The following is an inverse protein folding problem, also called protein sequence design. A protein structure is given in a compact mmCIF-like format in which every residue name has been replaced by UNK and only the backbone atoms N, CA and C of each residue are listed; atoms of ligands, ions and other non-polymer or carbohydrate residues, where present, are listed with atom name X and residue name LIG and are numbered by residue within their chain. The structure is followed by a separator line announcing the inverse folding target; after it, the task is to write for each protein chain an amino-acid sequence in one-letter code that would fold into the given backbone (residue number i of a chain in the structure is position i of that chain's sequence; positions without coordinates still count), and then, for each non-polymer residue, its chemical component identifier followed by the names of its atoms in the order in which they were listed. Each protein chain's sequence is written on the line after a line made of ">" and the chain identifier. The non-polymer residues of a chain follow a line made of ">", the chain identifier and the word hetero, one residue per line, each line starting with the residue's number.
data_IF_819086243790
#
_entry.id   IF_819086243790
#
_cell.length_a   1.000
_cell.length_b   1.000
_cell.length_c   1.000
_cell.angle_alpha   90.00
_cell.angle_beta   90.00
_cell.angle_gamma   90.00
#
_symmetry.space_group_name_H-M   'P 1'
#
loop_
_entity.id
_entity.type
_entity.pdbx_description
1 polymer ?
#
# COMPACT_ATOMS: atom_id res chain seq x y z
N UNK A 1 5.83 34.90 35.25
CA UNK A 1 7.02 34.28 34.38
C UNK A 1 8.20 33.12 34.94
N UNK A 2 8.43 33.44 36.25
CA UNK A 2 9.19 32.86 36.90
C UNK A 2 8.74 31.72 37.25
N UNK A 3 7.56 31.11 37.35
CA UNK A 3 6.78 29.77 37.27
C UNK A 3 6.39 28.92 36.28
N UNK A 4 6.80 29.48 34.98
CA UNK A 4 7.38 28.42 33.79
C UNK A 4 8.41 28.14 33.55
N UNK A 5 8.96 28.93 34.27
CA UNK A 5 10.37 28.37 34.27
C UNK A 5 10.88 27.49 35.16
N UNK A 6 10.41 27.77 35.78
CA UNK A 6 10.75 26.65 37.37
C UNK A 6 9.71 25.15 36.94
N UNK A 7 8.34 25.47 36.23
CA UNK A 7 7.85 23.97 35.32
C UNK A 7 8.85 23.56 34.39
N UNK A 8 9.52 24.13 33.53
CA UNK A 8 10.64 24.21 32.58
C UNK A 8 11.80 23.33 33.21
N UNK A 9 12.07 24.07 34.44
CA UNK A 9 13.54 23.47 34.96
C UNK A 9 12.92 21.92 35.58
N UNK A 10 12.04 22.11 35.96
CA UNK A 10 11.60 20.98 36.90
C UNK A 10 11.51 20.19 36.23
N UNK A 11 10.71 20.21 34.97
CA UNK A 11 10.35 18.99 33.83
C UNK A 11 12.00 18.78 33.18
N UNK A 12 13.05 19.97 32.89
CA UNK A 12 14.28 19.09 32.28
C UNK A 12 15.24 18.71 33.36
N UNK A 13 14.81 18.98 34.82
CA UNK A 13 16.02 18.61 35.67
C UNK A 13 16.20 16.91 36.45
N UNK A 14 15.58 16.07 35.76
CA UNK A 14 15.21 14.42 35.54
C UNK A 14 14.98 13.70 34.15
N UNK A 15 15.23 14.83 33.73
CA UNK A 15 15.25 13.98 31.85
C UNK A 15 15.99 12.85 31.63
N UNK A 16 15.32 11.97 31.98
CA UNK A 16 16.27 10.59 31.61
C UNK A 16 16.63 10.33 30.63
N UNK A 17 17.43 9.73 29.89
CA UNK A 17 18.17 9.16 28.82
C UNK A 17 16.98 8.35 27.96
N UNK A 18 16.64 7.14 29.57
CA UNK A 18 15.05 6.18 28.94
C UNK A 18 13.94 6.87 28.37
N UNK A 19 13.69 7.85 29.23
CA UNK A 19 12.73 8.38 28.48
C UNK A 19 12.29 9.34 26.78
N UNK A 20 13.62 9.99 26.91
CA UNK A 20 13.88 10.09 25.56
C UNK A 20 14.02 8.46 24.26
N UNK A 21 15.01 7.58 24.87
CA UNK A 21 14.76 6.93 23.79
C UNK A 21 13.60 5.77 23.93
N UNK A 22 12.99 5.80 24.64
CA UNK A 22 11.62 5.27 24.85
C UNK A 22 10.57 5.64 23.96
N UNK A 23 10.87 7.36 23.87
CA UNK A 23 9.85 7.92 22.86
C UNK A 23 10.62 8.19 21.43
N UNK A 24 11.88 7.73 20.99
CA UNK A 24 12.47 7.48 19.70
C UNK A 24 12.17 6.20 19.19
N UNK A 25 12.31 5.38 20.20
CA UNK A 25 12.26 4.39 19.80
C UNK A 25 10.55 3.77 19.25
N UNK A 26 9.49 4.42 20.12
CA UNK A 26 8.26 4.61 19.56
C UNK A 26 7.79 4.77 17.95
N UNK A 27 8.47 6.26 18.12
CA UNK A 27 8.31 6.75 16.46
C UNK A 27 9.10 6.13 15.26
N UNK A 28 10.30 5.43 16.06
CA UNK A 28 11.21 4.57 14.49
C UNK A 28 10.30 2.86 14.27
N UNK A 29 9.58 2.74 15.56
CA UNK A 29 8.70 1.57 15.37
C UNK A 29 7.53 2.29 14.27
N UNK A 30 6.39 3.46 15.16
CA UNK A 30 5.71 4.00 14.12
C UNK A 30 6.22 4.44 12.31
N UNK A 31 7.41 4.71 12.39
CA UNK A 31 7.77 4.96 10.85
C UNK A 31 8.09 3.69 9.89
N UNK A 32 8.33 2.38 10.73
CA UNK A 32 9.06 1.27 9.85
C UNK A 32 7.75 0.36 9.59
N UNK A 33 6.71 0.51 11.00
CA UNK A 33 5.07 -0.22 10.44
C UNK A 33 4.59 0.83 8.90
N UNK A 34 4.43 1.85 9.10
CA UNK A 34 3.90 2.60 8.12
C UNK A 34 4.78 2.44 6.82
N UNK A 35 5.95 2.37 6.80
CA UNK A 35 7.17 1.86 5.67
C UNK A 35 6.60 0.47 5.08
N UNK A 36 6.29 -0.73 6.18
CA UNK A 36 5.94 -1.99 5.62
C UNK A 36 4.21 -1.97 5.11
N UNK A 37 2.91 -0.98 5.68
CA UNK A 37 2.12 -1.23 5.30
C UNK A 37 1.96 -0.36 3.43
N UNK A 38 2.60 0.50 3.28
CA UNK A 38 3.14 0.80 1.61
C UNK A 38 3.67 0.38 0.46
N UNK A 39 4.52 -0.38 1.29
CA UNK A 39 5.18 -1.66 0.63
C UNK A 39 3.51 -2.23 0.34
N UNK A 40 3.30 -3.39 1.48
CA UNK A 40 2.20 -4.25 1.39
C UNK A 40 1.20 -3.74 0.47
N UNK A 41 0.80 -2.54 0.72
CA UNK A 41 0.03 -1.89 -0.27
C UNK A 41 0.25 -1.99 -1.80
N UNK A 42 1.29 -1.51 -2.05
CA UNK A 42 2.36 -1.41 -3.99
C UNK A 42 2.22 -3.32 -4.03
N UNK A 43 2.50 -4.08 -3.18
CA UNK A 43 2.45 -5.42 -3.14
C UNK A 43 1.61 -6.13 -3.47
N UNK A 44 0.55 -5.71 -2.74
CA UNK A 44 -1.19 -6.12 -3.40
C UNK A 44 -1.27 -5.58 -4.77
N UNK A 45 -1.04 -4.34 -5.03
CA UNK A 45 -1.57 -4.09 -6.49
C UNK A 45 -0.78 -4.44 -7.09
N UNK A 46 0.41 -4.94 -7.05
CA UNK A 46 1.33 -5.57 -7.90
C UNK A 46 0.77 -6.93 -8.66
N UNK A 47 0.57 -7.89 -7.03
CA UNK A 47 -0.23 -9.24 -7.32
C UNK A 47 -1.61 -8.77 -7.93
N UNK A 48 -2.57 -7.68 -7.61
CA UNK A 48 -3.69 -7.43 -8.18
C UNK A 48 -3.25 -7.49 -10.19
N UNK A 49 -2.41 -6.32 -10.08
CA UNK A 49 -2.17 -6.31 -11.92
C UNK A 49 -2.17 -7.26 -12.58
N UNK A 50 -0.81 -8.31 -12.24
CA UNK A 50 -0.38 -9.84 -12.48
C UNK A 50 -1.48 -10.60 -12.55
N UNK A 51 -2.98 -10.40 -11.89
CA UNK A 51 -3.75 -11.71 -11.64
C UNK A 51 -4.52 -11.09 -13.16
N UNK A 52 -4.94 -9.57 -13.33
CA UNK A 52 -5.50 -8.51 -14.40
C UNK A 52 -5.34 -8.62 -15.45
N UNK A 53 -3.94 -9.42 -15.57
CA UNK A 53 -3.46 -8.46 -16.77
C UNK A 53 -2.92 -7.42 -17.28
N UNK A 54 -3.35 -6.69 -16.55
CA UNK A 54 -2.87 -5.44 -16.29
C UNK A 54 -1.16 -5.11 -16.78
N UNK A 55 -1.00 -4.02 -17.68
CA UNK A 55 0.70 -3.80 -17.83
C UNK A 55 1.33 -3.49 -16.30
N UNK A 56 2.15 -3.56 -15.76
CA UNK A 56 2.95 -3.55 -15.03
C UNK A 56 3.68 -2.35 -15.28
N UNK A 57 3.19 -1.04 -15.28
CA UNK A 57 3.68 0.36 -14.88
C UNK A 57 4.49 0.52 -13.64
N UNK A 58 6.01 0.57 -14.32
CA UNK A 58 7.06 1.54 -13.18
C UNK A 58 7.19 2.81 -12.87
N UNK A 59 5.80 3.47 -13.49
CA UNK A 59 5.78 4.82 -12.96
C UNK A 59 4.97 4.47 -11.61
N UNK A 60 4.48 3.39 -11.17
CA UNK A 60 3.35 3.28 -10.12
C UNK A 60 4.22 2.58 -8.40
N UNK A 61 5.55 2.52 -8.99
CA UNK A 61 6.51 2.18 -8.07
C UNK A 61 7.00 3.38 -7.73
N UNK A 62 7.51 4.43 -8.71
CA UNK A 62 7.76 5.50 -8.12
C UNK A 62 6.93 6.89 -6.99
N UNK A 63 5.50 6.52 -7.44
CA UNK A 63 4.71 6.93 -6.63
C UNK A 63 4.57 6.49 -5.70
N UNK A 64 4.40 5.09 -5.27
CA UNK A 64 4.89 4.68 -3.48
C UNK A 64 5.93 5.31 -3.13
N UNK A 65 7.01 5.29 -3.62
CA UNK A 65 7.86 5.75 -3.11
C UNK A 65 8.09 7.22 -2.88
N UNK A 66 7.26 8.07 -3.11
CA UNK A 66 7.02 9.44 -3.32
C UNK A 66 6.32 9.52 -2.07
N UNK A 67 5.31 9.02 -2.27
CA UNK A 67 4.14 8.63 -0.93
C UNK A 67 5.01 8.50 0.24
N UNK A 68 6.14 7.18 0.43
CA UNK A 68 6.51 7.05 1.19
C UNK A 68 7.35 7.64 2.05
N UNK A 69 8.07 8.47 0.84
CA UNK A 69 8.89 9.64 1.32
C UNK A 69 8.15 11.01 2.15
N UNK A 70 7.09 11.12 1.64
CA UNK A 70 5.72 12.13 1.89
C UNK A 70 5.59 12.05 3.60
N UNK A 71 5.63 10.66 3.77
CA UNK A 71 4.96 9.84 5.07
C UNK A 71 5.67 9.87 5.97
N UNK A 72 7.07 9.62 5.64
CA UNK A 72 8.49 10.12 6.66
C UNK A 72 8.60 10.83 7.09
N UNK A 73 8.66 11.65 6.15
CA UNK A 73 9.31 13.57 6.34
C UNK A 73 7.76 14.17 7.41
N UNK A 74 6.42 13.84 6.73
CA UNK A 74 5.74 14.45 7.94
C UNK A 74 5.54 13.11 9.10
N UNK A 75 6.50 11.92 9.48
CA UNK A 75 6.53 11.44 10.46
C UNK A 75 7.16 11.94 11.22
N UNK A 76 8.91 12.06 10.62
CA UNK A 76 9.84 12.59 11.69
C UNK A 76 9.56 14.22 12.30
N UNK A 77 8.81 14.87 10.97
CA UNK A 77 8.47 16.25 11.53
C UNK A 77 7.64 16.46 13.06
N UNK A 78 6.12 15.35 13.17
CA UNK A 78 5.23 15.05 14.40
C UNK A 78 6.44 14.16 15.27
N UNK A 79 6.96 13.26 15.06
CA UNK A 79 8.29 12.98 16.05
C UNK A 79 8.97 14.21 17.14
N UNK A 80 9.57 14.83 15.77
CA UNK A 80 10.18 16.07 16.45
C UNK A 80 9.15 17.02 17.50
N UNK A 81 8.25 17.38 17.03
CA UNK A 81 7.03 17.99 17.65
C UNK A 81 6.93 16.58 18.98
N UNK A 82 6.54 15.88 18.47
CA UNK A 82 6.72 15.04 20.53
C UNK A 82 7.90 15.02 21.05
N UNK A 83 9.16 15.01 20.44
CA UNK A 83 10.15 15.03 21.21
C UNK A 83 10.28 16.75 22.05
N UNK A 84 9.79 17.61 21.44
CA UNK A 84 9.71 18.90 22.70
C UNK A 84 8.69 18.69 23.38
N UNK A 85 7.28 17.89 22.81
CA UNK A 85 6.35 17.73 23.70
C UNK A 85 6.73 16.97 24.88
N UNK A 86 7.36 16.29 24.88
CA UNK A 86 8.00 15.37 26.24
C UNK A 86 8.68 15.62 27.34
N UNK A 87 9.43 17.23 27.02
CA UNK A 87 9.97 17.93 27.98
C UNK A 87 8.78 18.16 29.26
N UNK A 88 7.53 18.29 28.70
CA UNK A 88 6.55 18.13 29.58
C UNK A 88 5.86 17.16 30.11
N UNK A 89 6.00 16.77 31.82
CA UNK A 89 5.64 15.63 32.60
C UNK A 89 4.58 15.21 31.84
N UNK A 90 3.71 15.78 31.57
CA UNK A 90 1.73 15.09 31.18
C UNK A 90 2.14 14.21 29.37
N UNK A 91 3.22 14.13 28.96
CA UNK A 91 3.60 13.44 27.75
C UNK A 91 4.88 12.48 27.97
N UNK A 92 4.02 11.35 28.14
CA UNK A 92 4.93 10.07 28.59
C UNK A 92 5.09 9.02 27.33
N UNK A 93 4.29 9.30 26.59
CA UNK A 93 4.34 8.78 24.88
C UNK A 93 4.08 9.70 23.78
N UNK A 94 4.82 8.73 22.77
CA UNK A 94 4.16 10.14 21.21
C UNK A 94 2.83 9.68 21.07
N UNK A 95 2.12 10.51 21.50
CA UNK A 95 0.93 10.18 21.24
C UNK A 95 0.36 10.71 19.55
N UNK A 96 0.96 11.72 19.52
CA UNK A 96 1.16 12.78 18.24
C UNK A 96 1.65 11.75 16.54
N UNK A 97 2.84 10.78 16.79
CA UNK A 97 3.05 10.14 16.09
C UNK A 97 2.75 8.21 16.15
N UNK A 98 2.02 8.49 16.91
CA UNK A 98 1.36 7.02 16.74
C UNK A 98 -0.48 7.20 15.77
N UNK A 99 -0.85 8.32 16.50
CA UNK A 99 -2.22 9.02 16.08
C UNK A 99 -1.99 9.37 14.37
N UNK A 100 -0.75 9.92 13.81
CA UNK A 100 -0.54 10.02 12.33
C UNK A 100 -0.12 8.62 11.42
N UNK A 101 0.44 7.61 12.41
CA UNK A 101 0.88 6.22 11.58
C UNK A 101 -0.71 5.78 11.64
N UNK A 102 -1.30 5.51 12.62
CA UNK A 102 -2.67 4.94 12.97
C UNK A 102 -3.58 5.35 11.60
N UNK A 103 -3.62 6.71 11.37
CA UNK A 103 -4.00 7.42 9.93
C UNK A 103 -3.57 6.75 8.56
N UNK A 104 -2.20 7.06 8.41
CA UNK A 104 -1.59 6.41 7.25
C UNK A 104 -1.96 4.84 7.26
N UNK A 105 -1.99 4.33 8.05
CA UNK A 105 -2.25 2.87 8.02
C UNK A 105 -4.37 2.59 7.93
N UNK A 106 -4.73 3.60 8.17
CA UNK A 106 -6.21 3.36 7.77
C UNK A 106 -6.60 3.41 6.34
N UNK A 107 -5.49 4.91 5.92
CA UNK A 107 -5.80 5.71 4.45
C UNK A 107 -4.95 4.25 3.61
N UNK A 108 -3.91 3.52 3.68
CA UNK A 108 -3.47 2.62 2.69
C UNK A 108 -4.47 1.21 3.41
N UNK A 109 -5.03 0.69 4.13
CA UNK A 109 -5.64 0.34 4.35
C UNK A 109 -6.99 -0.32 3.33
N UNK A 110 -7.27 0.86 3.36
CA UNK A 110 -8.74 1.06 2.58
C UNK A 110 -8.59 1.26 0.84
N UNK A 111 -7.10 1.51 0.58
CA UNK A 111 -6.67 1.05 -1.23
C UNK A 111 -6.22 -0.38 -1.02
N UNK A 112 -6.35 -0.98 -0.39
CA UNK A 112 -5.89 -2.23 -0.13
C UNK A 112 -6.90 -2.90 -0.06
N UNK A 113 -8.33 -2.98 0.61
CA UNK A 113 -9.37 -3.39 0.62
C UNK A 113 -10.28 -3.37 -1.18
N UNK A 114 -10.08 -1.94 -1.40
CA UNK A 114 -10.71 -1.79 -2.91
C UNK A 114 -10.06 -2.75 -3.89
N UNK A 115 -8.99 -2.80 -3.71
CA UNK A 115 -8.03 -3.45 -4.81
C UNK A 115 -8.80 -5.26 -4.33
N UNK A 116 -8.98 -5.46 -3.05
CA UNK A 116 -9.29 -6.96 -3.03
C UNK A 116 -10.85 -6.85 -3.52
N UNK A 117 -11.57 -6.06 -3.63
CA UNK A 117 -12.55 -5.85 -3.76
C UNK A 117 -13.04 -6.17 -5.28
N UNK A 118 -11.87 -5.49 -5.88
CA UNK A 118 -11.97 -5.15 -7.22
C UNK A 118 -11.42 -6.92 -8.28
N UNK A 119 -10.79 -7.81 -6.74
CA UNK A 119 -10.58 -9.22 -7.52
C UNK A 119 -11.86 -10.21 -7.34
N UNK A 120 -12.63 -9.62 -6.57
CA UNK A 120 -13.93 -10.48 -6.62
C UNK A 120 -14.99 -10.31 -7.75
N UNK A 121 -14.76 -9.30 -8.28
CA UNK A 121 -15.66 -8.96 -8.88
C UNK A 121 -15.06 -9.17 -10.67
N UNK A 122 -13.89 -8.67 -10.63
CA UNK A 122 -13.20 -9.19 -11.94
C UNK A 122 -13.01 -10.63 -12.42
N UNK A 123 -12.90 -11.53 -10.96
CA UNK A 123 -13.02 -13.31 -11.40
C UNK A 123 -13.95 -13.57 -11.90
N UNK A 124 -15.69 -12.44 -11.25
CA UNK A 124 -16.56 -13.39 -11.46
C UNK A 124 -16.64 -13.08 -13.09
N UNK A 125 -16.06 -11.98 -13.76
CA UNK A 125 -16.83 -11.50 -14.79
C UNK A 125 -15.89 -12.52 -16.28
N UNK A 126 -14.89 -13.04 -15.26
CA UNK A 126 -14.42 -13.65 -16.38
C UNK A 126 -15.29 -15.17 -16.83
N UNK A 127 -15.46 -15.81 -16.09
CA UNK A 127 -16.54 -17.31 -16.29
C UNK A 127 -17.61 -16.57 -16.90
N UNK A 128 -18.37 -15.23 -16.31
CA UNK A 128 -19.68 -15.14 -17.07
C UNK A 128 -19.44 -14.65 -18.67
N UNK A 129 -18.46 -13.55 -19.19
CA UNK A 129 -17.74 -13.18 -20.52
C UNK A 129 -17.50 -14.62 -21.09
N UNK A 130 -17.21 -15.40 -20.55
CA UNK A 130 -16.46 -17.03 -21.21
C UNK A 130 -17.99 -17.78 -21.52
N UNK A 131 -18.95 -17.59 -20.25
CA UNK A 131 -20.30 -18.13 -20.91
C UNK A 131 -21.22 -17.61 -22.05
N UNK A 132 -21.16 -16.19 -21.96
CA UNK A 132 -22.06 -15.49 -22.62
C UNK A 132 -21.59 -15.65 -24.31
N UNK A 133 -20.14 -15.95 -24.12
CA UNK A 133 -19.47 -15.97 -25.96
C UNK A 133 -19.45 -17.83 -26.11
N UNK A 134 -19.53 -18.39 -24.78
CA UNK A 134 -20.17 -20.32 -25.56
C UNK A 134 -21.50 -20.57 -25.77
N UNK A 135 -22.23 -19.28 -25.25
CA UNK A 135 -23.93 -19.03 -25.64
C UNK A 135 -24.09 -18.51 -27.03
N UNK A 136 -23.28 -17.37 -27.43
CA UNK A 136 -23.64 -16.71 -28.83
C UNK A 136 -22.59 -17.82 -30.11
N UNK A 137 -21.80 -18.15 -29.37
CA UNK A 137 -20.89 -19.54 -30.82
C UNK A 137 -21.41 -20.86 -30.50
N UNK A 138 -22.67 -20.96 -29.68
CA UNK A 138 -23.66 -21.96 -29.87
C UNK A 138 -22.99 -23.15 -28.96
N UNK A 139 -21.79 -22.90 -28.36
CA UNK A 139 -20.83 -24.51 -27.34
C UNK A 139 -19.45 -24.18 -27.20
N UNK A 140 -19.07 -24.88 -26.50
CA UNK A 140 -17.75 -24.77 -26.09
C UNK A 140 -16.42 -25.10 -27.49
N UNK A 141 -17.25 -26.11 -27.75
CA UNK A 141 -16.64 -26.80 -29.06
C UNK A 141 -15.96 -26.08 -30.24
N UNK A 142 -16.87 -24.90 -30.66
CA UNK A 142 -16.66 -24.03 -31.78
C UNK A 142 -16.08 -23.02 -31.26
N UNK A 143 -16.05 -22.44 -30.00
CA UNK A 143 -15.45 -21.32 -29.49
C UNK A 143 -13.48 -21.72 -29.58
N UNK A 144 -13.41 -23.12 -29.25
CA UNK A 144 -12.36 -23.25 -29.41
C UNK A 144 -11.68 -23.14 -30.51
N UNK A 145 -12.26 -24.44 -31.54
CA UNK A 145 -12.40 -23.99 -32.60
C UNK A 145 -12.09 -22.75 -33.14
N UNK A 146 -12.80 -21.82 -33.26
CA UNK A 146 -12.63 -20.34 -33.35
C UNK A 146 -11.11 -19.75 -32.50
N UNK A 147 -10.63 -20.36 -31.57
CA UNK A 147 -9.51 -19.39 -31.11
C UNK A 147 -8.09 -20.34 -31.20
N UNK A 148 -8.31 -21.46 -32.17
CA UNK A 148 -7.56 -22.20 -32.35
C UNK A 148 -7.23 -22.01 -34.15
N UNK A 149 -7.98 -21.53 -34.58
CA UNK A 149 -8.03 -21.12 -35.97
C UNK A 149 -7.19 -19.63 -35.85
N UNK A 150 -7.73 -18.63 -35.26
CA UNK A 150 -7.51 -17.19 -34.91
C UNK A 150 -6.02 -17.30 -34.04
N UNK A 151 -5.68 -18.00 -33.76
CA UNK A 151 -4.55 -18.45 -32.92
C UNK A 151 -3.33 -19.06 -34.50
N UNK A 152 -3.76 -19.63 -34.60
CA UNK A 152 -3.21 -20.14 -36.09
C UNK A 152 -2.66 -18.99 -36.99
N UNK A 153 -3.77 -18.16 -37.25
CA UNK A 153 -3.89 -17.36 -38.21
C UNK A 153 -2.69 -15.99 -37.79
N UNK A 154 -2.53 -15.75 -36.13
CA UNK A 154 -1.84 -14.44 -36.41
C UNK A 154 -0.16 -15.52 -35.71
N UNK A 155 -0.25 -16.46 -36.05
CA UNK A 155 0.70 -17.27 -35.42
C UNK A 155 1.71 -17.98 -37.20
N UNK A 156 0.70 -17.00 -38.07
CA UNK A 156 1.19 -17.13 -39.75
C UNK A 156 1.50 -18.74 -39.99
N UNK A 157 0.76 -19.48 -39.70
CA UNK A 157 1.05 -20.76 -40.72
C UNK A 157 -0.40 -21.00 -41.27
N UNK A 158 -0.28 -20.14 -42.45
CA UNK A 158 -0.48 -20.25 -43.42
C UNK A 158 1.07 -20.72 -44.46
N UNK A 159 0.53 -22.05 -44.47
CA UNK A 159 1.59 -22.35 -45.95
C UNK A 159 2.51 -23.94 -45.29
N UNK A 160 2.33 -24.93 -45.25
CA UNK A 160 3.13 -26.39 -45.77
C UNK A 160 1.94 -27.73 -45.53
N UNK A 161 1.38 -28.14 -46.32
CA UNK A 161 1.48 -28.96 -47.83
C UNK A 161 0.16 -29.10 -48.49
N UNK A 162 -0.26 -29.82 -49.33
CA UNK A 162 -1.22 -30.10 -50.08
C UNK A 162 -0.97 -30.10 -52.06
N UNK A 163 0.49 -30.10 -52.53
CA UNK A 163 0.78 -30.82 -53.46
C UNK A 163 1.46 -31.98 -53.30
#
# INVERSE_FOLDING_TARGET
>A
MENYLEIIKVGMGDYSLHHLVWQLTIVAFCIFVTGLFSIADTASGIYTAKKTGEKLRSHRLRKTFEKMAVYWFFQILVGVVGVIFSLFPWYNLPYMSILFAAMICIAEGRSMWEHSRRRKDNVAKVPEAVQELIDLVGGEEELKRTLITLVQKRLGVEGGTLT
#
